data_IF_566296858595
#
_entry.id   IF_566296858595
#
_cell.length_a   1.000
_cell.length_b   1.000
_cell.length_c   1.000
_cell.angle_alpha   90.00
_cell.angle_beta   90.00
_cell.angle_gamma   90.00
#
_symmetry.space_group_name_H-M   'P 1'
#
loop_
_entity.id
_entity.type
_entity.pdbx_description
1 polymer ?
#
# COMPACT_ATOMS: atom_id res chain seq x y z
N UNK A 1 -26.43 23.29 -9.58
CA UNK A 1 -26.43 24.12 -8.13
C UNK A 1 -25.25 24.26 -8.13
N UNK A 2 -24.21 23.57 -8.25
CA UNK A 2 -22.84 23.39 -7.62
C UNK A 2 -21.90 24.88 -8.22
N UNK A 3 -22.44 25.61 -9.70
CA UNK A 3 -22.19 26.76 -10.15
C UNK A 3 -22.32 27.85 -9.15
N UNK A 4 -23.97 27.75 -8.75
CA UNK A 4 -24.34 28.76 -8.74
C UNK A 4 -23.71 28.83 -6.99
N UNK A 5 -23.63 28.12 -6.03
CA UNK A 5 -23.08 27.69 -4.91
C UNK A 5 -20.74 28.24 -5.04
N UNK A 6 -20.52 28.04 -5.48
CA UNK A 6 -19.11 28.44 -6.14
C UNK A 6 -18.99 29.68 -6.41
N UNK A 7 -19.92 30.25 -7.31
CA UNK A 7 -19.98 31.80 -7.30
C UNK A 7 -20.16 32.51 -6.17
N UNK A 8 -21.63 32.14 -5.24
CA UNK A 8 -21.58 32.80 -4.14
C UNK A 8 -20.51 32.49 -3.06
N UNK A 9 -19.44 31.47 -2.54
CA UNK A 9 -18.41 31.21 -2.15
C UNK A 9 -17.60 32.48 -2.63
N UNK A 10 -17.29 32.49 -3.88
CA UNK A 10 -15.85 33.64 -4.60
C UNK A 10 -16.46 34.76 -4.18
N UNK A 11 -17.67 35.22 -4.36
CA UNK A 11 -18.40 36.46 -3.58
C UNK A 11 -17.80 36.90 -2.22
N UNK A 12 -18.24 36.07 -1.52
CA UNK A 12 -18.15 36.02 -0.18
C UNK A 12 -16.52 36.01 0.17
N UNK A 13 -15.55 34.77 -1.06
CA UNK A 13 -14.15 35.66 -0.42
C UNK A 13 -13.75 37.24 -0.84
N UNK A 14 -14.22 37.15 -1.64
CA UNK A 14 -13.61 38.63 -2.36
C UNK A 14 -14.26 40.08 -1.79
N UNK A 15 -15.13 39.29 -1.11
CA UNK A 15 -15.64 40.52 -0.40
C UNK A 15 -14.90 40.64 1.28
N UNK A 16 -14.66 39.25 1.85
CA UNK A 16 -13.54 39.66 2.87
C UNK A 16 -12.51 39.60 2.74
N UNK A 17 -11.99 39.52 1.23
CA UNK A 17 -10.27 39.92 0.57
C UNK A 17 -10.20 41.62 0.65
N UNK A 18 -11.35 42.35 0.31
CA UNK A 18 -11.70 43.61 0.96
C UNK A 18 -11.86 44.65 1.49
N UNK A 19 -12.38 43.64 2.48
CA UNK A 19 -12.27 43.86 3.89
C UNK A 19 -11.17 43.59 4.77
N UNK A 20 -10.42 42.97 4.40
CA UNK A 20 -9.01 42.58 4.64
C UNK A 20 -7.77 43.79 4.85
N UNK A 21 -8.46 44.62 3.16
CA UNK A 21 -7.20 45.16 2.46
C UNK A 21 -7.66 46.78 3.41
N UNK A 22 -9.18 46.74 3.50
CA UNK A 22 -9.47 48.12 4.13
C UNK A 22 -8.95 48.11 5.19
N UNK A 23 -8.57 49.58 6.04
CA UNK A 23 -7.88 49.99 7.03
C UNK A 23 -9.27 50.15 8.26
N UNK A 24 -10.05 49.17 8.39
CA UNK A 24 -11.08 48.78 9.38
C UNK A 24 -10.55 48.04 10.52
N UNK A 25 -11.55 48.17 11.28
CA UNK A 25 -11.16 47.94 13.01
C UNK A 25 -11.65 46.79 13.03
N UNK A 26 -10.23 45.80 13.24
CA UNK A 26 -10.17 44.67 13.67
C UNK A 26 -11.32 43.68 14.34
N UNK A 27 -12.10 44.30 14.98
CA UNK A 27 -13.46 43.93 15.55
C UNK A 27 -14.73 44.54 14.73
N UNK A 28 -14.48 44.87 13.73
CA UNK A 28 -16.28 44.97 12.45
C UNK A 28 -17.03 43.79 12.75
N UNK A 29 -18.38 44.13 13.04
CA UNK A 29 -19.06 43.14 12.89
C UNK A 29 -19.02 42.35 11.29
N UNK A 30 -19.10 43.10 10.49
CA UNK A 30 -19.20 42.77 9.44
C UNK A 30 -17.94 41.68 8.96
N UNK A 31 -16.54 41.76 9.78
CA UNK A 31 -15.57 40.45 9.33
C UNK A 31 -16.24 39.56 9.97
N UNK A 32 -16.56 39.53 11.36
CA UNK A 32 -17.13 37.90 11.67
C UNK A 32 -17.95 37.48 11.26
N UNK A 33 -18.89 38.20 10.61
CA UNK A 33 -20.03 37.64 9.89
C UNK A 33 -19.72 37.14 9.02
N UNK A 34 -18.84 37.79 7.52
CA UNK A 34 -18.31 37.31 6.73
C UNK A 34 -17.15 36.19 6.40
N UNK A 35 -16.35 36.24 7.84
CA UNK A 35 -15.20 35.19 8.10
C UNK A 35 -16.01 34.03 8.23
N UNK A 36 -17.25 33.89 8.93
CA UNK A 36 -17.77 32.59 9.31
C UNK A 36 -18.60 32.10 8.14
N UNK A 37 -18.97 32.79 7.53
CA UNK A 37 -20.68 32.33 6.48
C UNK A 37 -18.98 31.69 5.64
N UNK A 38 -18.24 32.37 5.19
CA UNK A 38 -17.43 31.44 4.61
C UNK A 38 -16.57 30.39 4.80
N UNK A 39 -16.33 30.37 6.06
CA UNK A 39 -15.97 28.90 7.10
C UNK A 39 -17.07 27.83 6.81
N UNK A 40 -18.22 28.31 6.69
CA UNK A 40 -19.35 27.58 6.76
C UNK A 40 -19.37 26.91 5.58
N UNK A 41 -19.06 27.67 4.28
CA UNK A 41 -19.48 27.48 2.70
C UNK A 41 -17.85 26.75 2.88
N UNK A 42 -17.28 26.89 3.02
CA UNK A 42 -16.19 25.67 2.80
C UNK A 42 -16.47 24.42 3.18
N UNK A 43 -16.96 24.37 4.73
CA UNK A 43 -16.96 23.75 5.46
C UNK A 43 -17.82 22.39 4.66
N UNK A 44 -19.08 23.03 4.32
CA UNK A 44 -20.39 22.05 3.52
C UNK A 44 -19.60 21.71 2.86
N UNK A 45 -18.97 22.28 1.64
CA UNK A 45 -18.62 21.91 0.56
C UNK A 45 -17.18 20.55 0.40
N UNK A 46 -16.46 20.84 1.38
CA UNK A 46 -15.32 19.59 1.85
C UNK A 46 -16.28 18.43 2.82
N UNK A 47 -17.42 18.68 3.03
CA UNK A 47 -18.38 17.80 3.72
C UNK A 47 -19.06 16.55 2.36
N UNK A 48 -19.37 17.45 1.27
CA UNK A 48 -19.70 17.20 -0.08
C UNK A 48 -18.82 16.17 -0.99
N UNK A 49 -17.43 16.75 -0.83
CA UNK A 49 -16.66 16.60 -2.22
C UNK A 49 -15.93 15.27 -1.41
N UNK A 50 -15.69 15.07 -0.17
CA UNK A 50 -15.47 13.65 0.50
C UNK A 50 -16.83 12.91 1.09
N UNK A 51 -17.65 12.47 0.14
CA UNK A 51 -18.71 11.95 0.48
C UNK A 51 -18.36 10.30 0.91
N UNK A 52 -17.01 10.19 1.66
CA UNK A 52 -17.00 9.01 3.01
C UNK A 52 -17.96 9.05 3.68
N UNK A 53 -19.33 8.52 3.60
CA UNK A 53 -20.66 8.28 4.66
C UNK A 53 -19.94 7.97 5.75
N UNK A 54 -20.22 8.51 6.60
CA UNK A 54 -19.88 7.92 7.98
C UNK A 54 -20.29 6.31 8.33
N UNK A 55 -21.16 5.96 7.65
CA UNK A 55 -21.60 4.70 6.90
C UNK A 55 -20.78 3.80 6.74
N UNK A 56 -19.58 4.45 5.04
CA UNK A 56 -19.10 3.91 4.59
C UNK A 56 -17.83 3.91 5.71
N UNK A 57 -17.55 4.82 6.50
CA UNK A 57 -16.24 4.81 7.69
C UNK A 57 -17.13 3.11 8.31
N UNK A 58 -18.04 3.36 9.01
CA UNK A 58 -18.12 2.06 9.43
C UNK A 58 -18.34 1.05 8.97
N UNK A 59 -18.48 0.95 7.77
CA UNK A 59 -18.61 -0.88 6.74
C UNK A 59 -17.18 -0.81 6.45
N UNK A 60 -16.08 0.05 6.46
CA UNK A 60 -14.68 -0.44 5.85
C UNK A 60 -14.15 -0.54 7.20
N UNK A 61 -14.59 -0.07 8.61
CA UNK A 61 -14.43 -0.15 9.93
C UNK A 61 -14.92 -1.81 10.18
N UNK A 62 -16.02 -2.43 9.68
CA UNK A 62 -16.12 -3.95 10.22
C UNK A 62 -15.75 -4.62 9.53
N UNK A 63 -15.48 -4.30 8.07
CA UNK A 63 -14.28 -5.26 6.66
C UNK A 63 -13.23 -5.58 7.36
N UNK A 64 -12.71 -4.36 7.85
CA UNK A 64 -11.40 -4.23 8.36
C UNK A 64 -11.12 -5.50 9.36
N UNK A 65 -11.98 -5.00 10.60
CA UNK A 65 -12.47 -6.32 11.66
C UNK A 65 -12.36 -7.66 11.28
N UNK A 66 -13.11 -7.60 10.54
CA UNK A 66 -13.57 -9.63 9.76
C UNK A 66 -12.51 -9.63 9.17
N UNK A 67 -12.02 -9.15 8.11
CA UNK A 67 -10.75 -9.74 7.61
C UNK A 67 -9.85 -10.02 8.15
N UNK A 68 -9.16 -9.03 9.56
CA UNK A 68 -8.50 -9.24 10.60
C UNK A 68 -8.35 -10.61 11.23
N UNK A 69 -9.88 -10.65 12.12
CA UNK A 69 -10.38 -12.06 12.14
C UNK A 69 -9.61 -13.30 11.40
N UNK A 70 -10.57 -12.82 10.07
CA UNK A 70 -10.09 -14.15 9.34
C UNK A 70 -8.74 -14.91 9.49
N UNK A 71 -7.70 -13.92 8.94
CA UNK A 71 -6.37 -13.89 8.65
C UNK A 71 -6.19 -14.24 10.39
N UNK A 72 -6.20 -14.20 11.69
CA UNK A 72 -6.06 -14.40 13.14
C UNK A 72 -6.28 -15.75 12.72
N UNK A 73 -7.34 -16.39 12.25
CA UNK A 73 -8.11 -17.97 12.11
C UNK A 73 -7.45 -18.69 11.88
N UNK A 74 -7.20 -18.44 10.25
CA UNK A 74 -6.15 -18.80 9.30
C UNK A 74 -4.56 -18.95 10.03
N UNK A 75 -3.84 -18.17 10.44
CA UNK A 75 -2.74 -18.01 11.34
C UNK A 75 -2.86 -19.02 12.60
N UNK A 76 -3.77 -19.55 12.96
CA UNK A 76 -4.28 -19.99 13.80
C UNK A 76 -4.21 -21.33 13.49
N UNK A 77 -4.74 -21.48 12.78
CA UNK A 77 -5.14 -22.95 12.12
C UNK A 77 -3.30 -23.25 11.45
N UNK A 78 -2.81 -22.53 10.62
CA UNK A 78 -1.25 -22.87 10.39
C UNK A 78 -0.15 -22.95 11.57
N UNK A 79 -0.54 -22.12 12.56
CA UNK A 79 0.20 -22.62 14.03
C UNK A 79 -0.15 -23.86 14.61
N UNK A 80 -1.07 -24.63 14.35
CA UNK A 80 -1.48 -25.78 15.03
C UNK A 80 -1.33 -26.47 13.94
N UNK A 81 -0.74 -26.61 12.64
CA UNK A 81 -0.37 -27.65 11.61
C UNK A 81 1.08 -27.78 11.39
N UNK A 82 1.96 -26.29 12.34
CA UNK A 82 3.53 -26.00 12.59
C UNK A 82 3.79 -27.39 13.34
N UNK A 83 2.95 -27.44 14.29
CA UNK A 83 3.17 -28.14 15.61
C UNK A 83 2.90 -29.68 15.17
N UNK A 84 2.27 -30.10 14.78
CA UNK A 84 2.04 -31.79 13.93
C UNK A 84 3.36 -32.02 13.11
N UNK A 85 3.82 -31.19 12.28
CA UNK A 85 5.67 -31.31 12.02
C UNK A 85 6.40 -32.21 12.37
N UNK A 86 6.40 -31.28 13.83
CA UNK A 86 7.62 -31.18 15.23
C UNK A 86 7.40 -32.51 16.04
N UNK A 87 6.30 -33.21 15.80
CA UNK A 87 5.81 -34.66 16.51
C UNK A 87 6.35 -36.02 16.15
N UNK A 88 8.21 -35.69 16.29
CA UNK A 88 8.63 -36.85 17.25
C UNK A 88 8.53 -38.49 16.66
N UNK A 89 7.94 -38.38 15.42
CA UNK A 89 7.92 -40.32 15.53
C UNK A 89 8.78 -40.89 13.93
N UNK A 90 9.50 -39.99 13.59
CA UNK A 90 10.72 -40.16 12.75
C UNK A 90 11.97 -40.39 13.73
N UNK A 91 12.10 -41.25 14.54
CA UNK A 91 13.33 -41.17 15.58
C UNK A 91 13.68 -42.27 16.28
N UNK A 92 13.63 -43.55 15.59
CA UNK A 92 13.92 -44.83 15.94
C UNK A 92 15.27 -45.26 15.04
N UNK A 93 16.20 -45.43 15.68
CA UNK A 93 17.63 -45.64 15.10
C UNK A 93 17.90 -46.88 15.50
N UNK A 94 17.58 -48.05 14.52
CA UNK A 94 17.95 -49.50 14.77
C UNK A 94 19.03 -49.12 13.92
N UNK A 95 20.27 -49.81 14.40
CA UNK A 95 21.08 -50.41 13.54
C UNK A 95 21.21 -51.42 12.79
N UNK A 96 22.18 -51.88 12.03
CA UNK A 96 22.12 -52.33 10.77
C UNK A 96 23.06 -52.44 9.56
N UNK A 97 23.63 -51.65 9.55
CA UNK A 97 25.24 -52.29 8.87
C UNK A 97 25.52 -52.29 7.38
N UNK A 98 26.22 -52.04 7.29
CA UNK A 98 27.45 -52.02 5.72
C UNK A 98 26.97 -51.16 4.52
N UNK A 99 27.94 -50.42 4.03
CA UNK A 99 28.29 -49.29 3.57
C UNK A 99 28.10 -49.58 1.36
N UNK A 100 28.37 -48.40 0.62
CA UNK A 100 29.11 -47.67 1.09
C UNK A 100 29.21 -46.60 -0.33
N UNK A 101 29.20 -45.30 -0.06
CA UNK A 101 29.46 -43.75 -0.53
C UNK A 101 29.35 -43.88 -1.99
N UNK A 102 28.13 -43.08 -2.66
CA UNK A 102 28.12 -42.38 -3.53
C UNK A 102 27.61 -41.28 -3.92
N UNK A 103 28.50 -40.10 -4.57
CA UNK A 103 28.71 -38.56 -4.62
C UNK A 103 26.95 -37.63 -4.71
N UNK A 104 26.66 -37.09 -4.19
CA UNK A 104 25.35 -36.05 -4.59
C UNK A 104 25.69 -35.31 -5.85
N UNK A 105 25.44 -35.63 -6.50
CA UNK A 105 25.49 -34.53 -7.63
C UNK A 105 24.11 -34.62 -8.81
N UNK A 106 22.72 -34.20 -9.39
CA UNK A 106 21.63 -34.00 -10.23
C UNK A 106 20.62 -35.27 -9.75
N UNK A 107 20.16 -34.54 -9.57
CA UNK A 107 18.51 -35.18 -9.33
C UNK A 107 17.33 -34.41 -9.63
N UNK A 108 17.56 -33.69 -10.61
CA UNK A 108 16.01 -33.32 -11.72
C UNK A 108 15.87 -33.49 -12.67
N UNK A 109 16.28 -35.19 -13.04
CA UNK A 109 15.36 -35.58 -14.34
C UNK A 109 15.43 -37.14 -13.54
N UNK A 110 14.30 -37.81 -13.00
CA UNK A 110 13.82 -38.77 -12.28
C UNK A 110 12.20 -38.96 -12.65
N UNK A 111 12.05 -39.48 -13.87
CA UNK A 111 10.79 -39.91 -14.51
C UNK A 111 10.68 -40.69 -13.23
N UNK A 112 8.88 -40.98 -12.90
CA UNK A 112 9.15 -41.96 -11.68
C UNK A 112 8.79 -43.49 -12.31
N UNK A 113 9.98 -44.10 -12.17
CA UNK A 113 10.27 -45.63 -12.29
C UNK A 113 8.96 -46.44 -11.69
N UNK A 114 8.06 -47.29 -12.83
CA UNK A 114 6.90 -48.03 -11.52
C UNK A 114 7.50 -48.98 -11.06
N UNK A 115 7.50 -48.57 -9.33
CA UNK A 115 8.28 -49.84 -8.71
C UNK A 115 6.61 -49.94 -8.21
N UNK A 116 6.11 -50.76 -8.58
CA UNK A 116 5.15 -51.76 -7.98
C UNK A 116 3.79 -53.08 -8.98
N UNK A 117 5.27 -53.31 -9.65
CA UNK A 117 4.30 -54.70 -10.39
C UNK A 117 5.28 -56.02 -10.57
N UNK A 118 6.29 -55.83 -9.39
CA UNK A 118 7.78 -57.16 -9.92
C UNK A 118 6.70 -58.65 -9.14
N UNK A 119 5.64 -58.80 -9.07
CA UNK A 119 5.62 -59.82 -8.13
C UNK A 119 3.90 -60.21 -8.47
N UNK A 120 3.94 -61.06 -9.76
CA UNK A 120 2.40 -61.86 -10.12
C UNK A 120 2.96 -62.66 -11.33
N UNK A 121 4.74 -63.30 -10.92
CA UNK A 121 4.97 -64.64 -11.31
C UNK A 121 5.05 -65.88 -10.32
N UNK A 122 3.65 -66.13 -10.43
CA UNK A 122 2.74 -67.33 -9.99
C UNK A 122 1.09 -67.54 -9.86
N UNK A 123 0.71 -67.54 -11.11
CA UNK A 123 -0.46 -68.21 -11.53
C UNK A 123 -0.75 -68.69 -12.42
N UNK A 124 -0.56 -68.82 -13.30
CA UNK A 124 -1.09 -69.69 -14.92
C UNK A 124 -1.77 -71.21 -14.45
N UNK A 125 -3.24 -70.48 -14.57
CA UNK A 125 -4.59 -71.12 -14.87
C UNK A 125 -5.58 -70.65 -15.06
N UNK A 126 -6.25 -70.02 -15.91
CA UNK A 126 -7.71 -69.49 -16.18
C UNK A 126 -8.30 -69.35 -17.10
N UNK A 127 -8.82 -69.68 -17.93
CA UNK A 127 -9.04 -69.75 -19.38
C UNK A 127 -9.92 -67.90 -19.70
N UNK A 128 -10.65 -67.71 -18.66
CA UNK A 128 -11.16 -66.57 -18.61
C UNK A 128 -10.76 -64.69 -18.40
N UNK A 129 -9.28 -65.35 -18.46
CA UNK A 129 -8.85 -63.82 -18.13
C UNK A 129 -8.18 -62.77 -19.30
N UNK A 130 -8.22 -63.61 -20.54
CA UNK A 130 -7.72 -62.81 -21.84
C UNK A 130 -8.18 -61.46 -21.91
N UNK A 131 -9.96 -61.81 -21.91
CA UNK A 131 -10.66 -60.67 -22.44
C UNK A 131 -10.58 -58.91 -20.91
N UNK A 132 -10.07 -59.67 -20.14
CA UNK A 132 -9.97 -59.02 -18.83
C UNK A 132 -8.80 -58.12 -18.93
N UNK A 133 -7.71 -58.60 -19.88
CA UNK A 133 -6.23 -58.28 -19.87
C UNK A 133 -6.44 -57.47 -20.94
N UNK A 134 -7.13 -57.40 -22.16
CA UNK A 134 -7.13 -56.43 -23.28
C UNK A 134 -7.70 -55.18 -22.59
N UNK A 135 -9.11 -55.44 -21.72
CA UNK A 135 -9.54 -54.26 -21.21
C UNK A 135 -8.89 -53.24 -20.48
N UNK A 136 -8.03 -53.98 -19.20
CA UNK A 136 -7.40 -53.54 -18.23
C UNK A 136 -5.92 -52.63 -19.20
N UNK A 137 -5.36 -53.41 -19.87
CA UNK A 137 -4.45 -52.88 -21.17
C UNK A 137 -4.09 -51.45 -21.52
N UNK A 138 -6.18 -51.14 -22.71
CA UNK A 138 -6.98 -50.46 -23.16
C UNK A 138 -7.17 -49.01 -22.41
N UNK A 139 -7.46 -49.60 -21.17
CA UNK A 139 -7.72 -48.60 -20.08
C UNK A 139 -6.42 -47.80 -19.41
N UNK A 140 -5.59 -48.75 -19.44
CA UNK A 140 -3.69 -48.01 -19.62
C UNK A 140 -3.68 -46.94 -20.32
N UNK A 141 -3.86 -47.63 -21.58
CA UNK A 141 -3.21 -46.52 -22.52
C UNK A 141 -4.14 -45.19 -22.47
N UNK A 142 -5.43 -45.00 -22.42
CA UNK A 142 -6.13 -44.09 -22.18
C UNK A 142 -5.81 -43.17 -20.84
N UNK A 143 -5.24 -44.09 -19.84
CA UNK A 143 -4.53 -42.95 -18.92
C UNK A 143 -3.31 -42.31 -18.74
N UNK A 144 -3.11 -43.20 -19.41
CA UNK A 144 -1.19 -42.59 -20.00
C UNK A 144 -1.50 -41.66 -21.26
N UNK A 145 -2.34 -41.54 -22.31
CA UNK A 145 -2.98 -40.60 -22.95
C UNK A 145 -2.95 -39.53 -22.04
N UNK A 146 -4.21 -39.72 -21.62
CA UNK A 146 -4.64 -38.28 -20.78
C UNK A 146 -3.76 -37.84 -19.88
N UNK A 147 -2.49 -38.35 -19.43
CA UNK A 147 -1.52 -38.23 -17.97
C UNK A 147 -0.29 -36.63 -19.44
N UNK A 148 -0.42 -37.74 -20.68
CA UNK A 148 0.49 -36.69 -20.95
C UNK A 148 -0.14 -35.74 -21.63
N UNK A 149 -1.42 -35.36 -22.15
CA UNK A 149 -1.97 -34.20 -22.49
C UNK A 149 -1.84 -33.74 -21.25
N UNK A 150 -2.08 -33.60 -19.52
CA UNK A 150 -1.67 -32.81 -18.71
C UNK A 150 -0.53 -32.46 -18.79
N UNK A 151 0.23 -33.09 -18.63
CA UNK A 151 1.65 -32.65 -18.99
C UNK A 151 2.25 -31.71 -19.71
N UNK A 152 1.56 -31.84 -21.32
CA UNK A 152 1.59 -30.74 -22.25
C UNK A 152 0.95 -29.54 -21.88
N UNK A 153 -0.07 -29.54 -21.03
CA UNK A 153 -0.99 -28.07 -20.84
C UNK A 153 -0.26 -27.38 -19.64
N UNK A 154 0.65 -28.18 -18.29
CA UNK A 154 1.44 -27.93 -17.60
C UNK A 154 3.13 -27.14 -18.39
N UNK A 155 2.76 -27.66 -19.52
CA UNK A 155 4.40 -27.42 -20.44
C UNK A 155 4.30 -25.58 -20.89
N UNK A 156 2.64 -25.74 -21.36
CA UNK A 156 2.12 -24.58 -21.92
C UNK A 156 2.34 -23.36 -20.95
N UNK A 157 1.57 -23.64 -19.68
CA UNK A 157 1.51 -23.01 -18.58
C UNK A 157 2.62 -22.18 -17.77
N UNK A 158 3.51 -23.24 -18.20
CA UNK A 158 5.16 -22.72 -17.47
C UNK A 158 5.90 -22.03 -18.58
N UNK A 159 5.58 -22.06 -19.90
CA UNK A 159 5.99 -21.46 -20.70
C UNK A 159 5.62 -20.31 -20.98
N UNK A 160 4.25 -19.80 -20.51
CA UNK A 160 3.56 -18.70 -20.06
C UNK A 160 4.27 -18.01 -19.06
N UNK A 161 4.14 -18.60 -17.46
CA UNK A 161 4.49 -18.26 -16.48
C UNK A 161 5.96 -17.76 -16.75
N UNK A 162 6.86 -18.24 -17.61
CA UNK A 162 8.51 -18.06 -17.60
C UNK A 162 8.19 -16.76 -18.69
N UNK A 163 7.44 -16.06 -19.62
CA UNK A 163 7.20 -15.13 -20.13
C UNK A 163 6.75 -14.26 -19.12
N UNK A 164 5.66 -14.61 -18.42
CA UNK A 164 5.18 -13.31 -17.62
C UNK A 164 6.37 -12.90 -16.71
N UNK A 165 7.00 -13.92 -15.84
CA UNK A 165 8.02 -13.84 -15.11
C UNK A 165 9.08 -12.77 -16.07
N UNK A 166 9.38 -13.18 -17.36
CA UNK A 166 10.14 -12.44 -18.23
C UNK A 166 9.75 -10.72 -18.08
N UNK A 167 8.77 -10.25 -18.35
CA UNK A 167 7.80 -9.06 -18.37
C UNK A 167 8.23 -8.54 -17.38
N UNK A 168 8.40 -9.32 -16.23
CA UNK A 168 8.18 -8.65 -14.72
C UNK A 168 9.49 -8.15 -14.49
N UNK A 169 10.46 -9.11 -14.71
CA UNK A 169 11.96 -8.77 -14.34
C UNK A 169 11.92 -7.12 -15.22
N UNK A 170 11.82 -7.00 -16.46
CA UNK A 170 11.76 -5.81 -17.35
C UNK A 170 11.15 -5.27 -17.02
N UNK A 171 10.04 -4.74 -16.26
CA UNK A 171 9.09 -3.86 -15.62
C UNK A 171 9.61 -3.56 -14.34
N UNK A 172 10.09 -4.25 -13.50
CA UNK A 172 10.82 -3.56 -12.08
C UNK A 172 12.20 -3.42 -12.90
N UNK A 173 13.07 -3.48 -13.78
CA UNK A 173 14.08 -3.02 -13.96
C UNK A 173 13.53 -1.20 -14.46
N UNK A 174 12.68 -1.35 -14.88
CA UNK A 174 12.29 0.19 -15.49
C UNK A 174 11.63 0.98 -14.67
N UNK A 175 10.81 0.20 -13.60
CA UNK A 175 10.31 0.84 -12.40
C UNK A 175 11.65 1.27 -11.25
N UNK A 176 12.89 0.09 -11.12
CA UNK A 176 14.03 1.08 -10.43
C UNK A 176 14.69 2.23 -10.81
N UNK A 177 14.65 2.35 -12.57
CA UNK A 177 14.94 3.78 -13.04
C UNK A 177 13.91 4.58 -12.93
N UNK A 178 12.91 4.12 -12.68
CA UNK A 178 12.03 5.30 -12.58
C UNK A 178 11.46 6.19 -10.95
N UNK A 179 12.16 5.02 -9.59
CA UNK A 179 12.59 4.96 -8.54
C UNK A 179 13.91 6.11 -8.19
N UNK A 180 14.56 5.75 -9.55
CA UNK A 180 16.10 7.13 -8.84
C UNK A 180 15.52 8.22 -9.41
N UNK A 181 14.56 8.28 -10.29
CA UNK A 181 14.02 9.83 -11.00
C UNK A 181 12.81 10.34 -9.42
N UNK A 182 12.35 9.27 -8.85
CA UNK A 182 11.44 9.86 -7.64
C UNK A 182 11.64 10.36 -7.07
N UNK A 183 13.63 9.40 -6.31
CA UNK A 183 14.05 9.79 -5.72
C UNK A 183 15.11 11.37 -5.69
N UNK A 184 15.57 11.57 -6.83
CA UNK A 184 15.85 13.02 -7.32
C UNK A 184 15.27 14.24 -7.29
N UNK A 185 14.01 13.82 -8.06
CA UNK A 185 12.87 14.57 -7.36
C UNK A 185 12.58 15.19 -6.37
N UNK A 186 12.32 14.13 -5.40
CA UNK A 186 12.27 14.25 -3.76
C UNK A 186 13.31 14.91 -2.90
N UNK A 187 14.59 14.62 -3.44
CA UNK A 187 15.71 15.49 -2.94
C UNK A 187 15.71 17.11 -3.51
N UNK A 188 15.13 16.61 -4.91
CA UNK A 188 14.91 18.56 -5.13
C UNK A 188 13.79 18.73 -4.39
N UNK A 189 12.45 18.17 -3.94
CA UNK A 189 11.48 18.70 -2.96
C UNK A 189 12.10 18.95 -1.91
N UNK A 190 12.46 18.18 -1.04
CA UNK A 190 13.59 18.37 0.15
C UNK A 190 13.90 19.94 0.44
N UNK A 191 14.96 19.99 -0.94
CA UNK A 191 15.88 21.43 -0.79
C UNK A 191 15.04 22.51 -1.03
N UNK A 192 14.22 22.12 -2.13
CA UNK A 192 12.93 23.38 -2.17
C UNK A 192 11.97 23.57 -0.80
N UNK A 193 11.38 22.56 -0.23
CA UNK A 193 11.17 22.70 1.27
C UNK A 193 11.64 23.24 2.48
N UNK A 194 13.24 22.47 2.35
CA UNK A 194 13.84 23.29 3.44
C UNK A 194 14.17 25.01 3.40
N UNK A 195 14.51 25.11 1.93
CA UNK A 195 14.79 26.85 1.51
C UNK A 195 13.50 27.51 1.82
N UNK A 196 12.12 26.81 1.61
CA UNK A 196 10.59 27.37 1.94
C UNK A 196 10.25 27.41 3.63
N UNK A 197 10.75 26.52 4.26
CA UNK A 197 10.57 26.42 5.43
C UNK A 197 12.16 27.54 6.18
N UNK A 198 13.30 27.59 6.15
CA UNK A 198 13.84 28.54 6.16
C UNK A 198 13.10 29.81 5.95
N UNK A 199 12.39 30.17 4.77
CA UNK A 199 11.68 31.27 4.24
C UNK A 199 10.74 31.78 5.44
N UNK A 200 9.67 30.58 5.81
CA UNK A 200 8.61 31.19 6.68
C UNK A 200 9.43 31.32 8.20
N UNK A 201 10.41 30.87 8.79
CA UNK A 201 10.90 30.89 9.93
C UNK A 201 11.59 32.05 9.85
N UNK A 202 12.12 33.06 8.74
CA UNK A 202 12.99 33.99 8.35
C UNK A 202 11.56 34.79 8.71
N UNK A 203 10.71 34.47 7.69
CA UNK A 203 9.50 35.74 7.47
C UNK A 203 8.84 36.17 8.94
N UNK A 204 8.36 34.48 9.58
CA UNK A 204 7.70 34.40 11.17
C UNK A 204 8.75 35.42 12.00
N UNK A 205 10.20 35.85 11.94
CA UNK A 205 11.01 35.97 12.66
C UNK A 205 10.94 37.98 12.09
N UNK A 206 10.60 38.10 11.23
CA UNK A 206 11.30 39.32 10.46
C UNK A 206 9.66 40.26 10.58
N UNK A 207 8.82 39.91 10.77
CA UNK A 207 7.06 40.90 10.48
C UNK A 207 7.81 41.36 11.77
N UNK A 208 7.38 41.18 12.80
CA UNK A 208 7.61 41.79 14.48
C UNK A 208 9.26 43.31 14.37
N UNK A 209 9.97 42.94 14.16
CA UNK A 209 10.81 43.66 14.18
C UNK A 209 11.16 45.59 14.06
N UNK A 210 10.67 45.30 12.47
CA UNK A 210 11.14 46.70 12.32
C UNK A 210 10.00 47.41 12.43
N UNK A 211 8.90 46.88 12.08
CA UNK A 211 7.78 47.59 12.68
C UNK A 211 7.34 48.59 13.84
N UNK A 212 7.63 47.24 15.02
CA UNK A 212 7.60 47.90 16.30
C UNK A 212 9.14 48.83 16.58
N UNK A 213 10.06 48.68 16.26
CA UNK A 213 10.70 49.63 16.56
C UNK A 213 10.48 51.00 15.81
N UNK A 214 9.79 51.15 14.44
CA UNK A 214 9.39 52.53 14.19
C UNK A 214 8.36 53.00 15.03
N UNK A 215 7.30 52.02 15.35
CA UNK A 215 5.93 52.55 15.80
C UNK A 215 6.67 53.20 17.40
N UNK A 216 7.98 52.46 18.11
CA UNK A 216 8.04 52.66 19.09
C UNK A 216 8.77 54.39 19.22
N UNK A 217 9.70 54.09 17.99
CA UNK A 217 10.41 55.43 17.71
C UNK A 217 9.38 56.81 17.55
N UNK A 218 8.63 56.40 16.94
CA UNK A 218 7.04 57.44 16.87
C UNK A 218 6.64 58.27 18.28
N UNK A 219 6.04 56.88 18.87
CA UNK A 219 5.56 56.91 20.19
C UNK A 219 6.65 57.81 21.24
N UNK A 220 7.45 57.52 21.01
CA UNK A 220 8.69 58.11 22.25
C UNK A 220 8.81 59.71 21.38
N UNK A 221 8.96 60.09 20.55
CA UNK A 221 9.02 61.70 19.46
C UNK A 221 7.98 62.50 19.92
N UNK A 222 6.51 61.48 20.11
CA UNK A 222 5.55 62.13 19.85
C UNK A 222 4.80 62.71 21.63
N UNK A 223 5.89 61.69 22.51
CA UNK A 223 6.08 61.80 23.89
C UNK A 223 6.78 63.13 24.58
N UNK A 224 7.62 63.01 23.77
CA UNK A 224 9.15 64.20 23.64
C UNK A 224 8.02 65.60 23.38
N UNK A 225 7.67 65.72 22.44
CA UNK A 225 6.60 67.09 21.63
C UNK A 225 5.46 67.37 22.70
N UNK A 226 4.87 66.12 23.35
CA UNK A 226 4.04 66.14 24.92
C UNK A 226 4.38 67.31 25.66
N UNK A 227 5.99 66.77 26.38
CA UNK A 227 6.55 66.98 27.02
C UNK A 227 7.22 68.44 27.17
N UNK A 228 7.82 68.82 26.06
CA UNK A 228 8.29 70.36 25.57
C UNK A 228 6.75 70.77 25.56
N UNK A 229 5.93 70.63 25.08
CA UNK A 229 4.05 71.57 25.32
C UNK A 229 3.87 72.07 26.89
N UNK A 230 4.18 70.91 27.52
CA UNK A 230 3.75 70.96 29.26
C UNK A 230 4.84 72.27 29.60
N UNK A 231 6.32 71.70 29.42
CA UNK A 231 7.29 72.64 30.08
C UNK A 231 6.89 74.29 29.79
N UNK A 232 6.47 74.63 28.25
CA UNK A 232 6.19 75.69 27.88
C UNK A 232 5.18 76.37 27.84
N UNK A 233 3.87 75.68 28.61
CA UNK A 233 2.79 76.42 28.96
C UNK A 233 3.08 76.49 30.48
#
# INVERSE_FOLDING_TARGET
EVFKALNKTRGLYLRWQEISKAPTIPNSPEVEWTSTELRNALRKKNSSKFKIDNKEISERRSFIEATKQEVKVMKSKMSLNRNRDNDGTAREPLLGDESPVHNMSNVWTATPKYTKYSKLANQTDSPNRFDYDSDIMSMQEKMLTSQNDQLQVISHSVGSLKTVSKQIGIELDEQAVMLDDLNTELENADSKLDSTLKKVAKVLHMNNDRRQWLAILILVGLLMIILILFVII
#
